data_IF_102303687315
#
_entry.id   IF_102303687315
#
_cell.length_a   1.000
_cell.length_b   1.000
_cell.length_c   1.000
_cell.angle_alpha   90.00
_cell.angle_beta   90.00
_cell.angle_gamma   90.00
#
_symmetry.space_group_name_H-M   'P 1'
#
loop_
_entity.id
_entity.type
_entity.pdbx_description
1 polymer ?
#
# COMPACT_ATOMS: atom_id res chain seq x y z
N UNK A 1 15.77 -11.72 19.25
CA UNK A 1 16.85 -11.24 18.69
C UNK A 1 17.73 -11.94 19.66
N UNK A 2 17.51 -12.96 20.47
CA UNK A 2 18.52 -13.98 20.29
C UNK A 2 18.71 -15.16 19.38
N UNK A 3 20.13 -15.25 18.76
CA UNK A 3 19.93 -16.15 18.07
C UNK A 3 20.29 -15.55 16.79
N UNK A 4 20.62 -14.22 16.04
CA UNK A 4 20.65 -13.75 14.99
C UNK A 4 22.67 -13.59 15.24
N UNK A 5 23.28 -14.33 14.38
CA UNK A 5 24.77 -13.65 14.28
C UNK A 5 24.74 -12.60 13.73
N UNK A 6 24.15 -11.56 13.33
CA UNK A 6 24.36 -9.94 12.63
C UNK A 6 24.88 -9.33 14.02
N UNK A 7 25.67 -7.81 13.69
CA UNK A 7 25.81 -6.80 14.90
C UNK A 7 25.11 -6.47 15.24
N UNK A 8 24.34 -6.20 16.23
CA UNK A 8 23.39 -5.21 16.82
C UNK A 8 23.00 -4.07 16.18
N UNK A 9 24.31 -3.78 16.02
CA UNK A 9 24.26 -1.66 15.08
C UNK A 9 23.39 -2.27 13.78
N UNK A 10 23.73 -3.08 13.37
CA UNK A 10 22.07 -3.02 12.03
C UNK A 10 21.12 -3.32 11.93
N UNK A 11 20.83 -3.81 13.35
CA UNK A 11 19.78 -3.64 13.43
C UNK A 11 18.86 -2.40 13.90
N UNK A 12 19.37 -1.63 14.55
CA UNK A 12 19.62 -0.25 14.51
C UNK A 12 19.14 0.65 14.08
N UNK A 13 20.77 0.55 12.47
CA UNK A 13 20.23 1.46 11.34
C UNK A 13 19.19 0.65 10.28
N UNK A 14 19.22 -0.40 10.45
CA UNK A 14 17.52 -0.85 9.88
C UNK A 14 16.67 -0.53 9.89
N UNK A 15 16.02 -0.13 11.71
CA UNK A 15 15.32 0.28 12.43
C UNK A 15 15.06 1.86 11.99
N UNK A 16 16.43 2.74 12.05
CA UNK A 16 16.30 4.37 11.89
C UNK A 16 16.04 4.42 10.58
N UNK A 17 16.07 3.88 9.42
CA UNK A 17 16.16 3.68 8.41
C UNK A 17 14.74 3.66 7.71
N UNK A 18 13.93 2.31 8.29
CA UNK A 18 12.78 2.27 8.01
C UNK A 18 11.76 2.96 8.82
N UNK A 19 11.72 3.53 9.82
CA UNK A 19 10.93 4.79 10.39
C UNK A 19 11.01 6.40 10.06
N UNK A 20 12.47 6.24 9.48
CA UNK A 20 12.49 8.15 9.26
C UNK A 20 12.46 8.44 7.95
N UNK A 21 11.82 6.92 6.93
CA UNK A 21 11.08 7.57 5.53
C UNK A 21 9.39 7.15 5.79
N UNK A 22 8.90 7.43 4.63
CA UNK A 22 7.34 7.40 4.09
C UNK A 22 7.87 6.07 2.73
N UNK A 23 8.73 5.77 2.41
CA UNK A 23 9.29 4.83 1.31
C UNK A 23 9.98 3.45 1.75
N UNK A 24 9.43 2.44 1.58
CA UNK A 24 9.91 1.50 1.63
C UNK A 24 11.65 1.21 1.24
N UNK A 25 12.42 0.70 1.95
CA UNK A 25 13.89 0.47 1.39
C UNK A 25 13.87 -0.87 0.79
N UNK A 26 14.99 -1.06 -0.46
CA UNK A 26 15.10 -2.41 -0.57
C UNK A 26 16.01 -2.80 0.12
N UNK A 27 16.25 -4.09 0.06
CA UNK A 27 17.10 -5.07 0.20
C UNK A 27 18.57 -4.93 0.58
N UNK A 28 19.05 -4.38 -0.89
CA UNK A 28 20.19 -3.67 -1.68
C UNK A 28 20.53 -2.68 -1.20
N UNK A 29 19.52 -2.09 -1.39
CA UNK A 29 20.09 -0.33 -0.60
C UNK A 29 20.62 -0.72 0.47
N UNK A 30 19.69 -1.40 1.68
CA UNK A 30 20.24 -1.42 2.87
C UNK A 30 21.36 -2.35 3.23
N UNK A 31 21.32 -3.27 2.21
CA UNK A 31 22.78 -4.06 2.66
C UNK A 31 24.17 -3.06 1.97
N UNK A 32 24.28 -2.16 0.64
CA UNK A 32 25.16 -1.23 0.69
C UNK A 32 25.27 -0.20 1.91
N UNK A 33 24.24 0.50 2.33
CA UNK A 33 24.87 1.16 3.48
C UNK A 33 25.52 0.48 5.02
N UNK A 34 25.10 -1.18 4.76
CA UNK A 34 25.46 -1.88 6.41
C UNK A 34 26.70 -2.42 5.82
N UNK A 35 27.33 -2.08 4.53
CA UNK A 35 28.37 -2.86 3.76
C UNK A 35 28.62 -4.45 4.02
N UNK A 36 27.37 -5.21 4.24
CA UNK A 36 27.26 -6.58 4.42
C UNK A 36 27.46 -7.62 3.20
N UNK A 37 28.23 -8.51 3.22
CA UNK A 37 28.79 -9.17 2.21
C UNK A 37 27.62 -10.27 2.28
N UNK A 38 27.06 -10.53 3.01
CA UNK A 38 25.51 -11.96 2.80
C UNK A 38 24.62 -10.91 2.34
N UNK A 39 23.59 -10.87 1.57
CA UNK A 39 22.70 -10.54 1.04
C UNK A 39 21.55 -10.69 1.87
N UNK A 40 21.48 -12.30 2.05
CA UNK A 40 20.02 -13.28 2.47
C UNK A 40 20.03 -12.81 3.90
N UNK A 41 21.38 -12.38 4.92
CA UNK A 41 20.69 -12.41 5.89
C UNK A 41 20.44 -10.71 6.28
N UNK A 42 20.39 -9.49 5.30
CA UNK A 42 20.22 -8.07 5.76
C UNK A 42 18.69 -8.11 5.18
N UNK A 43 18.26 -9.12 3.95
CA UNK A 43 17.00 -9.41 3.28
C UNK A 43 15.97 -10.02 4.65
N UNK A 44 16.67 -11.23 5.60
CA UNK A 44 15.55 -11.69 6.31
C UNK A 44 16.02 -11.10 7.55
N UNK A 45 16.86 -9.90 7.81
CA UNK A 45 16.64 -8.84 9.10
C UNK A 45 15.70 -7.76 8.55
N UNK A 46 15.73 -7.35 7.18
CA UNK A 46 14.44 -6.07 6.76
C UNK A 46 12.94 -6.79 6.55
N UNK A 47 13.17 -8.39 6.50
CA UNK A 47 11.32 -8.60 6.36
C UNK A 47 10.69 -9.18 7.84
N UNK A 48 11.90 -9.45 9.00
CA UNK A 48 11.74 -10.02 9.94
C UNK A 48 10.85 -7.90 11.26
N UNK A 49 11.75 -6.84 10.57
CA UNK A 49 11.87 -5.81 11.11
C UNK A 49 10.18 -5.18 10.15
N UNK A 50 9.58 -5.53 8.72
CA UNK A 50 8.66 -5.20 8.16
C UNK A 50 7.49 -5.85 8.86
N UNK A 51 7.76 -7.11 9.17
CA UNK A 51 6.60 -8.09 9.86
C UNK A 51 6.42 -7.42 11.14
N UNK A 52 7.16 -7.18 12.30
CA UNK A 52 6.99 -6.44 13.31
C UNK A 52 6.36 -5.44 13.14
N UNK A 53 6.91 -4.55 12.38
CA UNK A 53 6.36 -2.96 11.69
C UNK A 53 4.72 -3.09 11.77
N UNK A 54 4.39 -4.11 10.30
CA UNK A 54 2.83 -4.09 9.88
C UNK A 54 1.78 -5.41 10.82
N UNK A 55 2.71 -5.69 12.31
CA UNK A 55 2.08 -6.24 13.09
C UNK A 55 1.44 -5.26 14.46
N UNK A 56 2.35 -3.96 14.26
CA UNK A 56 2.27 -2.80 15.16
C UNK A 56 0.73 -2.06 14.20
N UNK A 57 1.05 -1.79 12.88
CA UNK A 57 0.06 -1.15 12.10
C UNK A 57 -1.32 -1.61 12.06
N UNK A 58 -1.18 -2.95 12.00
CA UNK A 58 -2.78 -3.67 12.24
C UNK A 58 -3.77 -3.88 13.55
N UNK A 59 -2.92 -2.86 14.42
CA UNK A 59 -3.59 -2.73 15.50
C UNK A 59 -4.20 -1.27 15.41
N UNK A 60 -3.87 -0.49 14.64
CA UNK A 60 -4.60 0.78 14.33
C UNK A 60 -6.09 0.44 13.09
N UNK A 61 -7.17 0.63 14.04
CA UNK A 61 -8.48 0.93 13.14
C UNK A 61 -8.43 2.20 12.70
N UNK A 62 -8.51 2.67 11.71
CA UNK A 62 -8.74 3.24 10.55
C UNK A 62 -10.49 3.37 10.41
N UNK A 63 -10.98 4.79 11.11
CA UNK A 63 -12.14 5.52 11.60
C UNK A 63 -12.58 6.56 11.29
N UNK A 64 -11.83 7.19 10.23
CA UNK A 64 -12.64 8.97 9.90
C UNK A 64 -13.09 8.25 7.57
N UNK A 65 -13.37 8.92 7.22
CA UNK A 65 -13.94 8.38 5.77
C UNK A 65 -12.99 7.97 4.90
N UNK A 66 -13.66 6.74 4.78
CA UNK A 66 -12.22 5.57 4.42
C UNK A 66 -12.96 5.67 2.66
N UNK A 67 -11.85 5.77 1.77
CA UNK A 67 -11.91 4.70 -0.03
C UNK A 67 -11.08 4.71 -0.24
N UNK A 68 -11.64 3.38 -0.62
CA UNK A 68 -11.39 1.82 -1.08
C UNK A 68 -11.19 1.96 -3.01
N UNK A 69 -9.81 1.79 -3.00
CA UNK A 69 -9.26 1.86 -4.57
C UNK A 69 -8.69 0.52 -4.80
N UNK A 70 -9.16 -0.20 -5.81
CA UNK A 70 -8.95 -1.85 -6.17
C UNK A 70 -7.75 -1.48 -7.73
N UNK A 71 -5.82 -2.17 -7.54
CA UNK A 71 -5.22 -1.67 -8.19
C UNK A 71 -5.40 -3.27 -8.71
N UNK A 72 -4.68 -3.71 -10.38
CA UNK A 72 -4.33 -4.83 -10.72
C UNK A 72 -2.59 -4.90 -10.82
N UNK A 73 -1.69 -5.62 -10.09
CA UNK A 73 -0.46 -5.55 -10.03
C UNK A 73 0.13 -6.94 -11.32
N UNK A 74 0.87 -6.79 -12.60
CA UNK A 74 1.64 -7.78 -13.12
C UNK A 74 2.77 -8.66 -12.02
N UNK A 75 2.35 -9.98 -11.74
CA UNK A 75 3.57 -10.84 -11.13
C UNK A 75 3.66 -11.57 -11.51
N UNK A 76 5.48 -12.05 -11.34
CA UNK A 76 6.17 -13.17 -12.05
C UNK A 76 4.82 -14.40 -11.46
N UNK A 77 5.11 -15.55 -12.59
CA UNK A 77 3.61 -16.49 -12.59
C UNK A 77 5.59 -18.02 -12.81
N UNK A 78 4.63 -19.33 -12.14
CA UNK A 78 5.69 -20.05 -12.43
C UNK A 78 5.72 -20.48 -13.46
N UNK A 79 6.97 -20.94 -14.43
CA UNK A 79 7.01 -21.00 -15.52
C UNK A 79 5.80 -22.31 -16.17
N UNK A 80 5.63 -23.04 -15.51
CA UNK A 80 4.55 -24.14 -15.96
C UNK A 80 2.87 -22.87 -15.89
N UNK A 81 2.74 -22.44 -15.71
CA UNK A 81 1.48 -21.08 -15.58
C UNK A 81 1.44 -20.48 -16.57
N UNK A 82 2.57 -19.87 -17.33
CA UNK A 82 2.80 -19.17 -18.15
C UNK A 82 2.86 -19.71 -19.52
N UNK A 83 3.06 -20.81 -19.60
CA UNK A 83 2.82 -21.79 -20.97
C UNK A 83 0.94 -22.10 -21.03
N UNK A 84 -0.09 -22.08 -20.03
CA UNK A 84 -1.25 -21.99 -20.43
C UNK A 84 -1.60 -21.06 -20.88
N UNK A 85 -3.10 -20.86 -21.44
CA UNK A 85 -3.64 -19.61 -21.95
C UNK A 85 -3.80 -19.08 -20.61
N UNK A 86 -3.25 -17.63 -21.21
CA UNK A 86 -3.64 -16.71 -19.77
C UNK A 86 -4.74 -15.76 -20.45
N UNK A 87 -6.10 -15.64 -19.67
CA UNK A 87 -7.26 -14.28 -19.52
C UNK A 87 -6.23 -12.91 -19.49
N UNK A 88 -6.62 -12.17 -20.74
CA UNK A 88 -6.64 -10.88 -20.90
C UNK A 88 -7.12 -9.82 -19.49
N UNK A 89 -6.92 -9.07 -19.22
CA UNK A 89 -7.56 -7.94 -18.20
C UNK A 89 -7.64 -7.90 -16.74
N UNK A 90 -8.56 -7.87 -16.32
CA UNK A 90 -8.78 -8.12 -15.15
C UNK A 90 -9.75 -9.62 -14.57
N UNK A 91 -8.72 -9.96 -13.43
CA UNK A 91 -9.09 -11.28 -13.87
C UNK A 91 -8.12 -12.39 -14.41
N UNK A 92 -7.04 -11.90 -14.84
CA UNK A 92 -5.60 -12.39 -15.61
C UNK A 92 -5.08 -13.26 -14.50
N UNK A 93 -4.58 -14.12 -14.45
CA UNK A 93 -3.82 -15.02 -13.66
C UNK A 93 -2.65 -14.79 -13.47
N UNK A 94 -1.69 -13.49 -14.30
CA UNK A 94 -0.82 -13.09 -13.75
C UNK A 94 -0.82 -11.43 -13.00
N UNK A 95 -2.34 -11.44 -12.84
CA UNK A 95 -2.35 -9.90 -12.01
C UNK A 95 -2.69 -10.71 -10.48
N UNK A 96 -2.01 -9.77 -10.21
CA UNK A 96 -2.12 -9.90 -8.43
C UNK A 96 -3.26 -8.67 -7.76
N UNK A 97 -4.17 -8.75 -7.54
CA UNK A 97 -5.64 -7.76 -6.85
C UNK A 97 -5.16 -7.42 -5.48
N UNK A 98 -4.90 -6.15 -5.50
CA UNK A 98 -4.28 -5.14 -4.42
C UNK A 98 -5.42 -4.76 -4.09
N UNK A 99 -5.76 -4.44 -2.90
CA UNK A 99 -6.80 -3.56 -2.33
C UNK A 99 -6.15 -2.20 -1.72
N UNK A 100 -6.44 -1.57 -1.69
CA UNK A 100 -5.83 -0.12 -0.95
C UNK A 100 -6.63 0.69 -0.77
N UNK A 101 -6.73 1.13 1.18
CA UNK A 101 -7.53 1.52 1.69
C UNK A 101 -7.06 3.31 2.16
N UNK A 102 -7.52 4.31 2.13
CA UNK A 102 -7.33 5.46 2.86
C UNK A 102 -8.18 6.35 3.91
N UNK A 103 -7.83 6.57 4.45
CA UNK A 103 -8.66 7.44 5.07
C UNK A 103 -8.13 8.87 5.03
N UNK A 104 -9.28 9.45 5.58
CA UNK A 104 -9.55 11.39 4.81
C UNK A 104 -10.22 12.19 6.43
N UNK A 105 -9.41 13.29 6.63
CA UNK A 105 -10.06 13.73 7.51
C UNK A 105 -10.54 14.76 6.95
N UNK A 106 -11.95 15.33 7.01
CA UNK A 106 -12.26 16.53 6.57
C UNK A 106 -11.40 17.62 6.93
N UNK A 107 -11.07 18.15 5.69
CA UNK A 107 -10.52 19.66 5.78
C UNK A 107 -11.50 21.04 6.04
N UNK A 108 -11.25 21.54 7.09
CA UNK A 108 -12.12 22.71 7.40
C UNK A 108 -11.41 24.13 6.62
N UNK A 109 -12.29 24.00 5.66
CA UNK A 109 -12.08 25.26 4.57
C UNK A 109 -12.33 26.24 5.26
N UNK A 110 -11.08 26.96 5.92
CA UNK A 110 -11.13 28.46 6.18
C UNK A 110 -11.31 29.22 4.52
N UNK A 111 -12.84 29.79 4.82
CA UNK A 111 -13.59 30.82 3.78
C UNK A 111 -12.15 31.66 3.47
N UNK A 112 -11.49 31.72 2.33
CA UNK A 112 -10.46 32.35 1.86
C UNK A 112 -11.90 33.37 0.93
N UNK A 113 -12.12 34.40 1.49
CA UNK A 113 -13.16 35.42 1.09
C UNK A 113 -12.52 35.80 -0.46
N UNK A 114 -13.30 35.64 -1.69
CA UNK A 114 -13.28 36.44 -2.92
C UNK A 114 -12.84 35.13 -4.10
N UNK A 115 -12.96 33.71 -4.06
CA UNK A 115 -13.11 33.21 -5.45
C UNK A 115 -14.30 32.29 -5.70
N UNK A 116 -15.49 32.39 -6.24
CA UNK A 116 -16.06 31.19 -6.53
C UNK A 116 -15.77 30.10 -6.81
N UNK A 117 -15.84 28.88 -6.04
CA UNK A 117 -15.62 26.99 -6.29
C UNK A 117 -15.65 26.79 -7.67
N UNK A 118 -15.51 26.17 -8.71
CA UNK A 118 -16.53 25.69 -9.87
C UNK A 118 -17.04 24.48 -9.06
N UNK A 119 -18.25 24.77 -9.25
CA UNK A 119 -19.62 23.62 -8.68
C UNK A 119 -19.36 22.09 -9.33
N UNK A 120 -18.22 21.76 -8.83
CA UNK A 120 -18.76 19.85 -8.88
C UNK A 120 -19.53 19.59 -8.28
N UNK A 121 -20.32 18.69 -8.38
CA UNK A 121 -21.52 18.55 -8.17
C UNK A 121 -20.98 16.78 -6.79
N UNK A 122 -21.99 16.88 -6.05
CA UNK A 122 -21.58 16.13 -4.66
C UNK A 122 -21.99 14.71 -5.12
N UNK A 123 -21.28 13.70 -4.68
CA UNK A 123 -21.81 12.29 -4.49
C UNK A 123 -23.25 11.99 -4.16
N UNK A 124 -23.75 12.84 -2.88
CA UNK A 124 -24.95 12.82 -2.46
C UNK A 124 -25.78 13.44 -3.16
N UNK A 125 -25.54 14.08 -4.71
CA UNK A 125 -26.83 14.52 -5.62
C UNK A 125 -27.06 13.18 -6.55
N UNK A 126 -26.55 12.20 -6.51
CA UNK A 126 -27.14 11.57 -7.81
C UNK A 126 -27.53 9.95 -7.22
N UNK A 127 -27.85 10.10 -6.33
CA UNK A 127 -29.03 9.28 -5.62
C UNK A 127 -30.47 9.05 -5.60
N UNK A 128 -30.88 10.40 -5.95
CA UNK A 128 -32.65 10.80 -6.14
C UNK A 128 -33.32 10.94 -7.17
N UNK A 129 -32.64 10.45 -8.19
CA UNK A 129 -33.47 10.63 -9.08
C UNK A 129 -34.20 9.05 -9.74
N UNK A 130 -34.96 8.48 -9.28
CA UNK A 130 -35.92 7.46 -8.71
C UNK A 130 -36.03 6.94 -10.35
N UNK A 131 -36.27 5.31 -10.32
CA UNK A 131 -36.65 4.36 -11.90
C UNK A 131 -38.17 4.50 -11.90
N UNK A 132 -38.60 5.64 -12.50
CA UNK A 132 -39.84 5.15 -13.24
C UNK A 132 -40.00 4.76 -14.69
N UNK A 133 -40.05 3.68 -14.36
CA UNK A 133 -40.22 2.95 -15.80
C UNK A 133 -41.90 2.78 -16.33
N UNK A 134 -41.84 3.97 -16.75
CA UNK A 134 -43.46 4.11 -17.84
C UNK A 134 -43.53 2.99 -18.35
N UNK A 135 -44.91 2.11 -18.00
CA UNK A 135 -45.22 1.20 -18.83
C UNK A 135 -45.69 1.76 -20.28
N UNK A 136 -45.12 1.31 -21.68
CA UNK A 136 -46.62 1.45 -22.45
C UNK A 136 -46.24 0.59 -23.52
#
# INVERSE_FOLDING_TARGET
>A
MHLSKLPFRYWFVAFHLLTSTKKSFSAKELQRQLEHKNYEAIWALLHKLRMAVGKRDEQYALSGILELDEGFFSTEMNEEDKRKPLKRGRGSQKKSKVLVMAESAPVEKENQKGRPSPKGKSYQDVGNRGFEIRNN
#
